data_IF_135718351765
#
_entry.id   IF_135718351765
#
_cell.length_a   1.000
_cell.length_b   1.000
_cell.length_c   1.000
_cell.angle_alpha   90.00
_cell.angle_beta   90.00
_cell.angle_gamma   90.00
#
_symmetry.space_group_name_H-M   'P 1'
#
loop_
_entity.id
_entity.type
_entity.pdbx_description
1 polymer ?
#
# COMPACT_ATOMS: atom_id res chain seq x y z
N UNK A 1 29.04 24.08 -13.30
CA UNK A 1 30.10 22.99 -12.63
C UNK A 1 29.81 22.95 -11.43
N UNK A 2 29.45 21.89 -10.79
CA UNK A 2 30.10 21.59 -9.56
C UNK A 2 30.57 19.98 -9.54
N UNK A 3 30.44 18.85 -10.61
CA UNK A 3 31.01 17.66 -10.30
C UNK A 3 32.09 16.88 -9.36
N UNK A 4 32.96 18.34 -8.87
CA UNK A 4 33.97 17.67 -7.61
C UNK A 4 33.73 17.43 -6.00
N UNK A 5 32.82 18.18 -5.72
CA UNK A 5 32.18 18.41 -4.50
C UNK A 5 31.98 16.71 -4.09
N UNK A 6 30.80 16.52 -4.70
CA UNK A 6 29.99 15.32 -4.65
C UNK A 6 30.94 13.71 -4.78
N UNK A 7 32.13 13.84 -5.68
CA UNK A 7 32.99 12.85 -5.50
C UNK A 7 33.64 12.50 -4.43
N UNK A 8 34.28 13.93 -3.81
CA UNK A 8 34.80 14.20 -2.52
C UNK A 8 33.97 13.33 -1.31
N UNK A 9 33.24 14.20 -1.32
CA UNK A 9 32.09 13.20 0.30
C UNK A 9 31.64 11.92 -0.25
N UNK A 10 31.38 11.63 -1.55
CA UNK A 10 31.64 9.83 -1.80
C UNK A 10 32.72 9.09 -1.23
N UNK A 11 33.79 9.19 -1.72
CA UNK A 11 35.10 9.30 -1.07
C UNK A 11 34.72 8.91 0.34
N UNK A 12 35.11 10.04 1.26
CA UNK A 12 34.55 10.71 2.12
C UNK A 12 34.14 8.94 2.59
N UNK A 13 32.84 8.97 2.68
CA UNK A 13 31.75 7.95 3.04
C UNK A 13 32.04 6.66 2.98
N UNK A 14 32.71 6.04 1.91
CA UNK A 14 33.01 5.47 1.45
C UNK A 14 34.53 4.59 2.61
N UNK A 15 35.36 5.29 2.83
CA UNK A 15 36.39 5.34 4.07
C UNK A 15 35.82 5.05 5.23
N UNK A 16 34.67 5.98 5.60
CA UNK A 16 34.06 5.99 6.77
C UNK A 16 33.14 4.41 7.08
N UNK A 17 32.78 3.46 6.04
CA UNK A 17 32.48 2.56 5.62
C UNK A 17 33.09 1.42 5.69
N UNK A 18 34.73 1.64 5.16
CA UNK A 18 35.69 0.67 5.40
C UNK A 18 36.17 0.68 6.87
N UNK A 19 36.14 1.79 7.63
CA UNK A 19 36.43 2.11 9.08
C UNK A 19 35.64 1.35 9.71
N UNK A 20 33.99 1.56 10.02
CA UNK A 20 33.37 0.40 10.38
C UNK A 20 32.80 -0.60 10.32
N UNK A 21 33.15 -1.53 9.10
CA UNK A 21 33.18 -2.83 8.46
C UNK A 21 34.55 -2.98 9.88
N UNK A 22 35.68 -2.86 9.59
CA UNK A 22 36.50 -3.10 10.19
C UNK A 22 36.62 -3.14 11.57
N UNK A 23 35.76 -2.35 12.45
CA UNK A 23 35.41 -2.09 13.66
C UNK A 23 34.26 -3.81 13.68
N UNK A 24 33.61 -3.97 12.82
CA UNK A 24 32.27 -4.70 12.96
C UNK A 24 33.55 -6.13 12.78
N UNK A 25 34.63 -6.23 12.16
CA UNK A 25 35.48 -7.60 11.89
C UNK A 25 35.86 -7.81 13.54
N UNK A 26 36.57 -6.65 13.70
CA UNK A 26 37.38 -6.99 15.12
C UNK A 26 36.01 -7.34 16.21
N UNK A 27 34.88 -6.53 16.55
CA UNK A 27 34.01 -6.94 17.42
C UNK A 27 33.25 -8.58 17.10
N UNK A 28 33.49 -9.03 15.67
CA UNK A 28 33.06 -10.36 15.61
C UNK A 28 34.33 -11.35 15.69
N UNK A 29 35.52 -11.35 15.76
CA UNK A 29 36.74 -11.62 16.29
C UNK A 29 36.06 -11.96 17.70
N UNK A 30 36.11 -10.73 18.14
CA UNK A 30 36.29 -11.01 20.28
C UNK A 30 35.04 -11.71 20.27
N UNK A 31 33.94 -11.83 19.71
CA UNK A 31 32.33 -12.83 19.84
C UNK A 31 32.97 -14.44 20.02
N UNK A 32 34.03 -14.51 18.44
CA UNK A 32 34.61 -15.94 18.06
C UNK A 32 35.46 -16.03 19.55
N UNK A 33 36.14 -15.56 19.63
CA UNK A 33 37.43 -15.52 20.81
C UNK A 33 37.07 -16.01 22.53
N UNK A 34 35.62 -15.50 22.25
CA UNK A 34 34.60 -15.59 23.48
C UNK A 34 33.35 -16.94 23.54
N UNK A 35 33.62 -17.77 22.30
CA UNK A 35 33.11 -18.48 21.52
C UNK A 35 31.57 -18.75 21.90
N UNK A 36 31.05 -17.06 20.98
CA UNK A 36 29.65 -17.20 20.87
C UNK A 36 29.31 -17.71 20.05
N UNK A 37 28.18 -18.01 20.45
CA UNK A 37 26.75 -19.37 19.66
C UNK A 37 26.90 -18.85 17.92
N UNK A 38 26.40 -17.56 17.97
CA UNK A 38 26.27 -16.68 16.77
C UNK A 38 27.73 -15.50 16.28
N UNK A 39 29.00 -16.36 16.53
CA UNK A 39 29.78 -15.77 16.67
C UNK A 39 30.29 -15.49 14.67
N UNK A 40 30.11 -17.11 14.08
CA UNK A 40 30.07 -17.47 12.58
C UNK A 40 28.88 -17.14 11.83
N UNK A 41 27.74 -16.28 12.10
CA UNK A 41 26.90 -16.26 11.61
C UNK A 41 26.65 -14.85 11.39
N UNK A 42 27.35 -13.92 12.26
CA UNK A 42 27.73 -12.75 12.21
C UNK A 42 29.19 -12.14 11.28
N UNK A 43 30.12 -12.93 11.41
CA UNK A 43 31.28 -13.18 10.88
C UNK A 43 30.49 -13.44 9.01
N UNK A 44 29.55 -14.21 8.32
CA UNK A 44 28.89 -14.49 7.36
C UNK A 44 28.33 -12.74 6.81
N UNK A 45 27.70 -11.77 7.88
CA UNK A 45 26.99 -11.14 8.01
C UNK A 45 27.94 -9.96 7.34
N UNK A 46 28.85 -9.80 8.30
CA UNK A 46 29.98 -8.87 8.08
C UNK A 46 30.73 -9.07 6.60
N UNK A 47 30.94 -9.93 6.39
CA UNK A 47 31.88 -10.60 5.38
C UNK A 47 31.14 -9.82 3.89
N UNK A 48 29.50 -10.23 3.63
CA UNK A 48 28.85 -9.90 2.56
C UNK A 48 28.55 -8.36 2.31
N UNK A 49 28.61 -7.48 3.60
CA UNK A 49 29.05 -6.33 3.77
C UNK A 49 30.14 -5.74 3.19
N UNK A 50 31.25 -6.06 3.82
CA UNK A 50 32.87 -6.36 3.21
C UNK A 50 32.55 -6.24 1.45
N UNK A 51 32.00 -7.72 0.73
CA UNK A 51 31.94 -7.92 -0.57
C UNK A 51 31.24 -6.86 -1.09
N UNK A 52 30.02 -6.30 -0.66
CA UNK A 52 29.17 -5.23 -1.60
C UNK A 52 30.18 -3.86 -1.30
N UNK A 53 30.50 -3.47 -0.08
CA UNK A 53 31.67 -2.16 -0.19
C UNK A 53 32.80 -2.00 -1.15
N UNK A 54 33.37 -3.15 -1.22
CA UNK A 54 34.25 -3.84 -2.68
C UNK A 54 33.88 -3.05 -3.95
N UNK A 55 32.63 -4.07 -4.06
CA UNK A 55 31.85 -4.06 -5.39
C UNK A 55 32.00 -2.32 -5.66
N UNK A 56 31.08 -1.59 -4.50
CA UNK A 56 30.40 -0.31 -4.67
C UNK A 56 32.03 0.65 -4.90
N UNK A 57 32.70 0.54 -4.39
CA UNK A 57 34.32 0.68 -4.58
C UNK A 57 35.40 0.72 -5.71
N UNK A 58 35.09 -0.36 -6.24
CA UNK A 58 35.42 -1.07 -8.15
C UNK A 58 34.26 -0.15 -8.66
N UNK A 59 33.26 -0.53 -8.53
CA UNK A 59 32.14 0.60 -9.46
C UNK A 59 32.48 2.40 -9.58
N UNK A 60 32.51 2.63 -8.38
CA UNK A 60 32.94 4.36 -7.96
C UNK A 60 34.36 4.66 -8.80
N UNK A 61 35.60 3.70 -8.67
CA UNK A 61 36.65 3.72 -9.26
C UNK A 61 36.39 4.04 -10.92
N UNK A 62 35.92 2.86 -11.45
CA UNK A 62 35.67 2.49 -12.72
C UNK A 62 34.94 3.62 -13.28
N UNK A 63 33.83 4.33 -12.83
CA UNK A 63 33.00 5.30 -13.11
C UNK A 63 33.00 6.93 -13.18
N UNK A 64 34.56 6.92 -11.93
CA UNK A 64 34.19 8.55 -11.32
C UNK A 64 35.82 8.58 -11.76
N UNK A 65 36.71 7.66 -11.38
CA UNK A 65 38.40 7.72 -11.62
C UNK A 65 38.72 7.44 -13.13
N UNK A 66 38.07 6.44 -13.73
CA UNK A 66 38.72 6.36 -14.60
C UNK A 66 38.51 6.56 -16.39
N UNK A 67 37.47 7.60 -16.07
CA UNK A 67 36.94 8.71 -17.38
C UNK A 67 36.72 7.83 -19.08
N UNK A 68 36.48 6.34 -18.38
CA UNK A 68 36.42 5.67 -19.73
C UNK A 68 35.25 5.89 -21.11
N UNK A 69 36.05 6.47 -21.99
CA UNK A 69 35.30 6.49 -22.79
C UNK A 69 34.95 4.84 -23.97
N UNK A 70 34.43 4.09 -24.30
CA UNK A 70 33.62 3.37 -24.82
C UNK A 70 34.89 3.47 -26.17
N UNK A 71 36.19 3.47 -26.43
CA UNK A 71 37.07 3.34 -27.88
C UNK A 71 36.64 1.62 -28.62
N UNK A 72 35.88 1.98 -29.68
CA UNK A 72 35.91 0.92 -30.66
C UNK A 72 37.43 0.45 -31.32
N UNK A 73 37.29 -0.67 -31.02
CA UNK A 73 37.99 -1.84 -32.00
C UNK A 73 37.64 -3.11 -32.21
N UNK A 74 37.61 -3.73 -33.74
CA UNK A 74 37.44 -5.19 -33.70
C UNK A 74 37.85 -6.28 -33.43
N UNK A 75 37.36 -7.33 -32.91
CA UNK A 75 37.63 -8.86 -33.50
C UNK A 75 37.65 -10.09 -32.60
N UNK A 76 36.80 -10.69 -33.40
CA UNK A 76 36.68 -11.96 -32.91
C UNK A 76 37.51 -12.74 -31.75
N UNK A 77 36.50 -13.65 -30.76
CA UNK A 77 36.18 -14.80 -30.73
C UNK A 77 35.32 -15.15 -29.66
N UNK A 78 34.36 -16.17 -29.62
CA UNK A 78 33.62 -17.33 -28.56
C UNK A 78 32.87 -16.60 -27.73
N UNK A 79 31.46 -16.58 -27.96
CA UNK A 79 30.51 -16.58 -26.91
C UNK A 79 30.62 -16.85 -25.40
N UNK A 80 29.95 -16.06 -24.99
CA UNK A 80 29.31 -17.16 -23.20
C UNK A 80 28.26 -15.62 -22.67
N UNK A 81 27.42 -15.20 -22.84
CA UNK A 81 26.24 -14.60 -22.40
C UNK A 81 26.48 -14.36 -21.38
N UNK A 82 26.34 -12.57 -20.39
CA UNK A 82 25.49 -12.60 -19.36
C UNK A 82 26.12 -10.68 -18.71
N UNK A 83 24.70 -10.37 -18.91
CA UNK A 83 24.99 -8.66 -18.40
C UNK A 83 25.59 -7.67 -19.15
N UNK A 84 25.28 -6.73 -20.15
CA UNK A 84 25.16 -5.89 -20.30
C UNK A 84 24.25 -4.91 -19.36
N UNK A 85 24.48 -4.74 -17.67
CA UNK A 85 24.06 -3.52 -16.97
C UNK A 85 24.87 -2.38 -17.09
N UNK A 86 24.41 -1.61 -18.71
CA UNK A 86 23.84 0.01 -18.27
C UNK A 86 23.27 0.62 -16.84
N UNK A 87 22.84 1.34 -16.76
CA UNK A 87 23.20 2.07 -15.15
C UNK A 87 22.10 1.53 -14.62
N UNK A 88 22.83 0.61 -12.93
CA UNK A 88 21.34 0.36 -12.46
C UNK A 88 21.05 1.12 -11.08
N UNK A 89 20.81 2.50 -11.63
CA UNK A 89 20.63 3.65 -10.97
C UNK A 89 19.23 3.80 -11.44
N UNK A 90 18.82 3.85 -12.73
CA UNK A 90 17.47 4.94 -12.93
C UNK A 90 16.85 3.24 -12.99
N UNK A 91 16.75 2.37 -13.20
CA UNK A 91 15.61 0.97 -13.41
C UNK A 91 15.33 0.76 -11.65
N UNK A 92 15.71 1.34 -10.66
CA UNK A 92 15.07 1.39 -9.37
C UNK A 92 14.73 2.77 -8.84
N UNK A 93 14.53 3.71 -9.69
CA UNK A 93 13.44 4.63 -8.91
C UNK A 93 12.18 4.58 -9.62
N UNK A 94 11.84 4.22 -10.72
CA UNK A 94 10.62 3.90 -11.45
C UNK A 94 9.84 2.89 -10.06
N UNK A 95 10.25 1.79 -9.89
CA UNK A 95 9.33 0.93 -9.00
C UNK A 95 9.48 1.51 -7.27
N UNK A 96 10.86 2.46 -6.68
CA UNK A 96 10.30 2.98 -5.66
C UNK A 96 9.07 4.33 -5.67
N UNK A 97 9.65 5.24 -7.23
CA UNK A 97 8.17 6.17 -7.16
C UNK A 97 7.07 5.72 -6.99
N UNK A 98 7.13 4.89 -7.81
CA UNK A 98 5.38 3.98 -7.85
C UNK A 98 5.28 3.47 -6.24
N UNK A 99 5.93 2.66 -5.62
CA UNK A 99 5.51 2.39 -4.40
C UNK A 99 4.98 3.66 -3.25
N UNK A 100 5.90 5.20 -3.64
CA UNK A 100 5.31 6.31 -2.76
C UNK A 100 4.27 6.71 -3.37
N UNK A 101 4.47 7.04 -4.90
CA UNK A 101 2.56 7.61 -5.01
C UNK A 101 1.56 6.52 -4.82
N UNK A 102 2.10 4.77 -4.56
CA UNK A 102 0.85 4.39 -4.28
C UNK A 102 0.56 4.10 -2.30
N UNK A 103 1.60 4.50 -2.07
CA UNK A 103 1.41 4.79 -0.04
C UNK A 103 0.51 6.18 -0.67
N UNK A 104 0.96 7.07 -0.90
CA UNK A 104 0.53 8.38 -1.22
C UNK A 104 -1.05 8.32 -1.66
N UNK A 105 -1.75 7.22 -2.16
CA UNK A 105 -2.67 6.69 -2.97
C UNK A 105 -3.56 6.26 -1.42
N UNK A 106 -2.82 5.68 -0.84
CA UNK A 106 -3.73 4.92 0.23
C UNK A 106 -3.87 5.93 1.18
N UNK A 107 -2.96 6.91 2.08
CA UNK A 107 -3.16 7.95 2.78
C UNK A 107 -4.02 9.21 2.24
N UNK A 108 -4.51 9.02 0.91
CA UNK A 108 -5.77 10.18 0.50
C UNK A 108 -6.95 8.92 0.43
N UNK A 109 -6.76 7.62 -0.04
CA UNK A 109 -7.95 7.34 0.63
C UNK A 109 -8.65 6.84 1.81
N UNK A 110 -8.02 6.87 2.52
CA UNK A 110 -7.84 6.54 4.25
C UNK A 110 -9.06 8.02 4.41
N UNK A 111 -8.04 9.21 4.00
CA UNK A 111 -8.73 10.57 4.51
C UNK A 111 -10.13 10.27 3.84
N UNK A 112 -10.00 10.27 2.56
CA UNK A 112 -11.83 10.14 1.91
C UNK A 112 -12.73 9.10 2.81
N UNK A 113 -12.28 7.99 3.46
CA UNK A 113 -13.29 6.97 3.98
C UNK A 113 -13.34 7.76 5.15
N UNK A 114 -12.51 8.62 6.13
CA UNK A 114 -12.83 9.14 6.99
C UNK A 114 -13.60 10.45 6.97
N UNK A 115 -13.93 11.08 6.26
CA UNK A 115 -14.05 12.55 5.81
C UNK A 115 -15.62 12.41 5.04
N UNK A 116 -15.89 10.90 4.71
CA UNK A 116 -16.98 10.55 3.80
C UNK A 116 -18.41 10.31 4.68
N UNK A 117 -19.58 11.53 4.22
CA UNK A 117 -20.89 11.19 5.00
C UNK A 117 -21.73 9.79 4.50
N UNK A 118 -22.41 9.67 5.94
CA UNK A 118 -23.41 8.41 5.59
C UNK A 118 -24.86 8.81 4.73
N UNK A 119 -25.27 9.87 4.22
CA UNK A 119 -26.45 10.07 4.13
C UNK A 119 -27.45 9.90 5.28
N UNK A 120 -28.57 11.08 4.89
CA UNK A 120 -29.71 11.34 5.58
C UNK A 120 -30.92 11.05 5.17
N UNK A 121 -31.30 9.88 4.37
CA UNK A 121 -32.15 9.69 3.28
C UNK A 121 -31.86 8.45 2.79
N UNK A 122 -32.82 7.50 2.56
CA UNK A 122 -32.60 6.29 1.59
C UNK A 122 -31.69 6.29 0.45
N UNK A 123 -32.33 7.49 -0.76
CA UNK A 123 -31.27 8.10 -2.08
C UNK A 123 -29.80 8.20 -1.45
N UNK A 124 -29.35 9.35 -0.55
CA UNK A 124 -28.36 9.89 -0.06
C UNK A 124 -27.45 8.49 0.56
N UNK A 125 -28.32 7.64 1.12
CA UNK A 125 -27.24 6.61 1.36
C UNK A 125 -27.15 5.49 0.83
N UNK A 126 -27.76 5.12 -0.27
CA UNK A 126 -27.72 4.33 -1.23
C UNK A 126 -26.52 5.01 -2.47
N UNK A 127 -26.15 6.07 -2.35
CA UNK A 127 -25.11 6.80 -3.21
C UNK A 127 -23.70 6.67 -2.74
N UNK A 128 -24.17 7.04 -1.23
CA UNK A 128 -23.30 6.80 -0.53
C UNK A 128 -22.76 5.50 -0.75
N UNK A 129 -23.48 4.60 -0.51
CA UNK A 129 -23.09 2.74 -0.25
C UNK A 129 -22.63 2.39 -1.60
N UNK A 130 -22.97 2.89 -2.46
CA UNK A 130 -22.69 2.27 -3.94
C UNK A 130 -21.29 3.00 -4.42
N UNK A 131 -20.93 4.39 -4.03
CA UNK A 131 -19.91 5.32 -3.80
C UNK A 131 -18.29 4.40 -3.36
N UNK A 132 -19.06 4.30 -1.84
CA UNK A 132 -18.15 3.50 -1.34
C UNK A 132 -17.98 2.42 -1.93
N UNK A 133 -18.96 0.91 -2.43
CA UNK A 133 -18.46 0.08 -3.03
C UNK A 133 -17.30 -0.14 -3.79
N UNK A 134 -17.19 1.09 -5.06
CA UNK A 134 -16.61 1.09 -6.16
C UNK A 134 -15.49 1.61 -5.66
N UNK A 135 -15.28 2.87 -4.10
CA UNK A 135 -13.79 2.60 -3.57
C UNK A 135 -13.49 1.40 -3.02
N UNK A 136 -14.16 0.53 -2.39
CA UNK A 136 -13.44 -0.76 -1.46
C UNK A 136 -13.42 -1.60 -2.68
N UNK A 137 -13.44 -1.90 -3.55
CA UNK A 137 -13.13 -2.96 -5.00
C UNK A 137 -11.92 -2.32 -5.52
N UNK A 138 -11.75 -0.59 -5.57
CA UNK A 138 -10.24 -0.48 -6.21
C UNK A 138 -9.22 -0.71 -4.77
N UNK A 139 -9.63 -0.50 -3.81
CA UNK A 139 -8.79 -0.76 -2.65
C UNK A 139 -8.39 -2.57 -2.64
N UNK A 140 -9.37 -3.37 -2.92
CA UNK A 140 -8.91 -4.54 -2.58
C UNK A 140 -8.30 -5.35 -4.21
N UNK A 141 -8.69 -4.79 -5.51
CA UNK A 141 -7.85 -4.74 -6.72
C UNK A 141 -6.59 -4.24 -6.68
N UNK A 142 -6.27 -3.33 -5.69
CA UNK A 142 -4.85 -2.62 -5.67
C UNK A 142 -4.45 -3.67 -4.61
N UNK A 143 -4.51 -3.60 -3.81
CA UNK A 143 -3.90 -5.05 -3.20
C UNK A 143 -3.70 -6.28 -3.45
N UNK A 144 -4.17 -6.79 -4.40
CA UNK A 144 -3.99 -7.66 -5.44
C UNK A 144 -2.63 -7.75 -6.12
N UNK A 145 -2.63 -6.26 -6.68
CA UNK A 145 -1.11 -5.69 -7.43
C UNK A 145 -0.18 -5.38 -6.54
N UNK A 146 0.03 -5.52 -5.24
CA UNK A 146 0.64 -5.39 -4.32
C UNK A 146 1.00 -6.72 -3.70
N UNK A 147 0.58 -7.64 -3.92
CA UNK A 147 0.45 -8.75 -3.36
C UNK A 147 1.06 -9.65 -4.40
N UNK A 148 0.92 -9.70 -5.42
CA UNK A 148 1.74 -10.02 -6.76
C UNK A 148 3.10 -9.76 -7.09
N UNK A 149 2.89 -7.81 -6.69
CA UNK A 149 4.44 -8.02 -7.13
C UNK A 149 5.53 -8.17 -5.95
N UNK A 150 5.00 -8.69 -4.39
CA UNK A 150 5.94 -8.92 -3.66
C UNK A 150 6.46 -10.54 -3.75
N UNK A 151 5.16 -11.75 -4.64
CA UNK A 151 5.57 -12.59 -4.39
C UNK A 151 6.95 -13.02 -5.71
N UNK A 152 6.91 -11.97 -6.75
CA UNK A 152 7.72 -11.94 -7.73
C UNK A 152 9.32 -11.39 -7.48
N UNK A 153 9.23 -10.65 -6.26
CA UNK A 153 10.33 -9.86 -5.32
C UNK A 153 10.92 -10.62 -5.02
N UNK A 154 9.92 -11.91 -4.30
CA UNK A 154 10.53 -12.95 -3.42
C UNK A 154 10.65 -13.93 -4.08
N UNK A 155 10.62 -14.41 -5.63
CA UNK A 155 11.04 -15.67 -6.59
C UNK A 155 12.42 -14.93 -7.01
N UNK A 156 12.33 -13.44 -7.20
CA UNK A 156 14.04 -13.11 -7.86
C UNK A 156 14.86 -13.10 -6.87
N UNK A 157 14.62 -12.73 -5.75
CA UNK A 157 15.53 -12.97 -4.80
C UNK A 157 16.19 -11.25 -4.23
N UNK A 158 15.32 -10.28 -4.86
CA UNK A 158 15.69 -9.13 -4.66
C UNK A 158 14.42 -8.57 -3.33
N UNK A 159 15.31 -8.55 -2.58
CA UNK A 159 14.08 -8.10 -1.45
C UNK A 159 13.86 -6.41 -1.34
N UNK A 160 13.38 -5.84 -2.31
CA UNK A 160 12.93 -4.66 -2.38
C UNK A 160 12.66 -4.44 -0.59
N UNK A 161 13.15 -3.08 0.31
CA UNK A 161 12.68 -3.02 1.41
C UNK A 161 11.27 -2.35 1.50
N UNK A 162 10.36 -2.70 0.89
CA UNK A 162 9.12 -2.45 1.16
C UNK A 162 9.06 -3.12 2.71
N UNK A 163 9.02 -2.17 3.31
CA UNK A 163 8.34 -2.11 5.08
C UNK A 163 6.73 -1.91 4.92
N UNK A 164 6.48 -3.06 5.09
CA UNK A 164 4.71 -3.45 5.21
C UNK A 164 4.51 -1.71 5.72
N UNK A 165 3.65 -0.63 4.94
CA UNK A 165 3.05 0.15 5.08
C UNK A 165 2.59 -0.38 6.27
N UNK A 166 2.38 0.37 7.37
CA UNK A 166 1.41 -0.09 8.43
C UNK A 166 -0.39 -0.05 8.16
N UNK A 167 -0.62 -1.77 8.32
CA UNK A 167 -1.95 -2.09 7.98
C UNK A 167 -3.15 -1.07 8.73
N UNK A 168 -3.44 -0.21 8.37
CA UNK A 168 -5.05 0.62 8.87
C UNK A 168 -6.29 1.18 7.65
N UNK A 169 -5.84 0.56 6.25
CA UNK A 169 -6.34 1.38 5.15
C UNK A 169 -7.93 0.18 5.55
N UNK A 170 -7.63 -1.01 5.33
CA UNK A 170 -8.14 -2.51 4.79
C UNK A 170 -9.20 -2.54 5.76
N UNK A 171 -9.19 -2.52 7.41
CA UNK A 171 -9.58 -2.72 8.48
C UNK A 171 -11.00 -1.68 8.63
N UNK A 172 -10.21 -0.02 8.04
CA UNK A 172 -11.49 0.94 7.65
C UNK A 172 -12.32 0.81 6.68
N UNK A 173 -11.73 0.40 5.74
CA UNK A 173 -12.48 0.42 4.76
C UNK A 173 -13.94 -0.76 4.62
N UNK A 174 -13.36 -1.89 5.09
CA UNK A 174 -14.05 -3.26 5.54
C UNK A 174 -15.46 -2.54 6.35
N UNK A 175 -14.93 -2.44 7.51
CA UNK A 175 -15.67 -1.73 8.78
C UNK A 175 -17.00 -0.39 7.97
N UNK A 176 -16.20 0.33 7.20
CA UNK A 176 -17.24 1.80 6.37
C UNK A 176 -18.08 0.61 5.59
N UNK A 177 -17.67 -0.15 5.04
CA UNK A 177 -18.46 -0.83 3.96
C UNK A 177 -19.52 -2.06 4.54
N UNK A 178 -19.58 -2.59 5.51
CA UNK A 178 -20.41 -3.16 6.67
C UNK A 178 -21.44 -2.15 7.18
N UNK A 179 -20.62 -0.92 8.10
CA UNK A 179 -21.88 0.07 8.60
C UNK A 179 -22.77 0.39 7.65
N UNK A 180 -22.20 1.26 6.14
CA UNK A 180 -23.22 1.21 5.36
C UNK A 180 -24.25 0.30 4.47
N UNK A 181 -23.77 -0.57 4.47
CA UNK A 181 -24.96 -1.88 4.16
C UNK A 181 -26.07 -1.92 5.69
N UNK A 182 -25.23 -1.92 6.74
CA UNK A 182 -26.60 -1.88 7.89
C UNK A 182 -26.83 -0.60 8.37
N UNK A 183 -26.46 0.54 7.59
CA UNK A 183 -27.31 2.18 7.43
C UNK A 183 -28.57 1.69 6.44
N UNK A 184 -28.00 0.68 5.31
CA UNK A 184 -29.42 0.96 4.09
C UNK A 184 -30.13 0.18 4.34
N UNK A 185 -29.78 -1.20 5.26
CA UNK A 185 -30.78 -1.58 5.36
C UNK A 185 -32.00 -1.20 6.92
N UNK A 186 -31.61 -0.46 7.65
CA UNK A 186 -32.39 0.10 8.35
C UNK A 186 -32.97 0.90 7.81
N UNK A 187 -32.61 1.76 7.04
CA UNK A 187 -33.25 3.10 6.42
C UNK A 187 -33.90 2.98 5.60
N UNK A 188 -33.89 1.51 4.68
CA UNK A 188 -34.72 0.82 3.79
C UNK A 188 -35.91 0.22 4.48
N UNK A 189 -35.47 -0.42 5.53
CA UNK A 189 -36.81 -1.00 6.15
C UNK A 189 -37.54 0.40 7.18
N UNK A 190 -37.13 1.50 7.81
CA UNK A 190 -37.42 2.27 8.07
C UNK A 190 -38.73 3.57 7.34
N UNK A 191 -38.15 3.76 5.78
CA UNK A 191 -38.87 4.24 5.03
C UNK A 191 -39.92 3.02 4.45
N UNK A 192 -39.67 2.02 4.34
CA UNK A 192 -41.29 1.13 4.04
C UNK A 192 -42.05 1.35 4.87
N UNK A 193 -41.81 1.55 6.23
CA UNK A 193 -42.95 1.32 7.66
C UNK A 193 -43.72 2.77 7.23
N UNK A 194 -42.52 4.45 7.23
CA UNK A 194 -43.02 5.20 7.10
C UNK A 194 -44.08 5.63 5.88
N UNK A 195 -43.75 4.55 4.79
CA UNK A 195 -44.65 4.80 3.50
C UNK A 195 -45.87 3.73 4.15
N UNK A 196 -46.03 2.75 4.45
CA UNK A 196 -46.94 1.85 5.23
C UNK A 196 -47.88 2.59 5.98
N UNK A 197 -47.05 3.33 7.24
CA UNK A 197 -47.82 4.18 8.30
C UNK A 197 -48.67 5.93 7.38
N UNK A 198 -47.97 5.84 6.28
CA UNK A 198 -48.35 7.18 5.26
C UNK A 198 -49.86 6.99 4.77
N UNK A 199 -49.65 5.65 4.17
CA UNK A 199 -50.94 4.76 3.60
C UNK A 199 -52.43 4.70 4.55
N UNK A 200 -51.71 4.45 5.98
CA UNK A 200 -53.04 3.72 6.75
C UNK A 200 -53.48 5.10 7.18
N UNK A 201 -52.58 6.03 7.54
CA UNK A 201 -52.94 7.42 7.90
C UNK A 201 -54.14 7.83 6.70
N UNK A 202 -54.16 8.35 5.29
CA UNK A 202 -54.51 8.47 4.36
C UNK A 202 -55.71 7.69 4.41
N UNK A 203 -55.99 6.11 4.69
CA UNK A 203 -56.96 5.58 4.82
C UNK A 203 -58.44 6.46 5.93
N UNK A 204 -57.50 6.46 7.35
CA UNK A 204 -58.28 7.16 8.21
C UNK A 204 -58.46 8.74 7.93
N UNK A 205 -57.41 9.41 7.25
CA UNK A 205 -58.10 10.77 7.09
C UNK A 205 -58.96 10.85 5.95
N UNK A 206 -58.91 10.30 5.15
CA UNK A 206 -60.22 10.20 4.23
C UNK A 206 -61.73 9.09 4.13
N UNK A 207 -61.64 8.48 5.42
CA UNK A 207 -62.32 7.85 6.09
C UNK A 207 -63.71 8.52 6.44
N UNK A 208 -65.09 8.56 5.72
CA UNK A 208 -66.15 9.25 5.93
C UNK A 208 -66.94 8.66 7.05
N UNK A 209 -66.63 9.06 8.41
CA UNK A 209 -67.28 9.41 9.65
C UNK A 209 -68.66 9.21 10.03
N UNK A 210 -69.58 9.97 8.50
CA UNK A 210 -71.11 10.09 8.70
C UNK A 210 -71.67 8.87 9.05
N UNK A 211 -72.63 8.80 9.92
CA UNK A 211 -73.87 7.73 9.99
C UNK A 211 -74.64 7.33 8.85
N UNK A 212 -74.35 7.77 7.92
CA UNK A 212 -74.47 7.82 6.04
C UNK A 212 -73.68 6.94 5.50
N UNK A 213 -72.13 6.36 5.88
CA UNK A 213 -71.69 5.25 5.55
C UNK A 213 -72.34 4.12 5.69
N UNK A 214 -72.14 3.28 4.81
CA UNK A 214 -72.51 1.73 5.36
C UNK A 214 -71.39 0.87 5.80
N UNK A 215 -70.30 1.42 5.71
CA UNK A 215 -69.23 0.82 6.23
C UNK A 215 -68.59 1.27 7.38
N UNK A 216 -69.35 2.13 8.30
CA UNK A 216 -68.92 3.04 9.62
C UNK A 216 -69.40 1.31 10.50
N UNK A 217 -70.44 0.64 10.37
CA UNK A 217 -70.40 -0.48 11.21
C UNK A 217 -69.29 -1.47 11.08
N UNK A 218 -68.64 -1.66 10.16
CA UNK A 218 -67.55 -3.09 9.91
C UNK A 218 -66.39 -2.13 10.20
N UNK A 219 -66.24 -0.72 10.43
CA UNK A 219 -65.18 -0.19 10.61
C UNK A 219 -65.39 -0.33 12.45
N UNK A 220 -65.93 -0.22 12.64
CA UNK A 220 -66.33 0.04 14.46
C UNK A 220 -66.24 -1.51 15.19
N UNK A 221 -66.65 -2.39 14.19
CA UNK A 221 -66.32 -3.58 15.07
C UNK A 221 -64.52 -4.33 14.57
N UNK A 222 -63.86 -3.41 13.86
CA UNK A 222 -62.45 -3.86 14.10
C UNK A 222 -61.79 -2.79 14.81
N UNK A 223 -62.07 -1.63 15.55
CA UNK A 223 -61.91 -1.13 16.95
C UNK A 223 -62.02 -1.27 18.12
N UNK A 224 -62.89 -2.84 18.10
CA UNK A 224 -64.04 -3.15 19.38
C UNK A 224 -62.53 -3.92 19.50
#
# INVERSE_FOLDING_TARGET
GKPPQQAAAVERDLDKADAMIRLLFNDVQALKDGRHPQGEQMYRRVYRLHERLVAIRTEYNLRLKSGAVPAVVPAVTAAVAAGQQRPRAELDEAPLRYLQDLLAWVEENQRRVAAAEWGMDLPTVETQLGGHRGLHHSIEEFRAKIERARADEEVMGRRMMLQPPPCPPQNSSKSRLRHLESLHSFVSAATKELLWLSEKEEEEVTFDWSHRNPNMAAKKDNYS
#
